data_IF_756811477790
#
_entry.id   IF_756811477790
#
_cell.length_a   1.000
_cell.length_b   1.000
_cell.length_c   1.000
_cell.angle_alpha   90.00
_cell.angle_beta   90.00
_cell.angle_gamma   90.00
#
_symmetry.space_group_name_H-M   'P 1'
#
loop_
_entity.id
_entity.type
_entity.pdbx_description
1 polymer ?
#
# COMPACT_ATOMS: atom_id res chain seq x y z
N UNK A 1 47.55 114.54 36.48
CA UNK A 1 47.01 114.05 38.11
C UNK A 1 45.26 114.22 37.91
N UNK A 2 44.80 113.13 38.21
CA UNK A 2 43.30 113.19 39.43
C UNK A 2 42.45 113.74 38.65
N UNK A 3 41.41 112.62 38.51
CA UNK A 3 40.19 112.36 38.97
C UNK A 3 39.25 111.61 38.70
N UNK A 4 39.35 110.06 38.84
CA UNK A 4 37.93 109.62 39.38
C UNK A 4 36.55 110.25 38.26
N UNK A 5 36.04 108.80 38.21
CA UNK A 5 35.33 107.35 38.51
C UNK A 5 33.97 107.95 38.42
N UNK A 6 33.29 107.26 37.18
CA UNK A 6 32.00 106.31 37.55
C UNK A 6 32.14 105.08 36.46
N UNK A 7 31.86 104.16 37.02
CA UNK A 7 31.54 102.56 36.71
C UNK A 7 30.27 102.73 36.29
N UNK A 8 29.87 102.71 34.52
CA UNK A 8 28.66 102.14 34.30
C UNK A 8 28.34 100.55 33.87
N UNK A 9 27.73 100.03 34.71
CA UNK A 9 27.97 98.83 34.49
C UNK A 9 27.15 98.12 33.30
N UNK A 10 27.58 97.46 32.23
CA UNK A 10 27.39 96.76 31.26
C UNK A 10 26.46 95.39 31.07
N UNK A 11 25.26 95.71 30.04
CA UNK A 11 24.44 94.58 30.73
C UNK A 11 24.64 93.15 30.44
N UNK A 12 24.30 91.81 31.34
CA UNK A 12 24.62 90.52 31.07
C UNK A 12 24.10 90.02 29.55
N UNK A 13 25.00 89.56 28.80
CA UNK A 13 24.56 88.80 27.66
C UNK A 13 24.56 87.36 27.96
N UNK A 14 23.08 87.40 27.75
CA UNK A 14 22.82 85.91 28.03
C UNK A 14 23.32 84.95 26.48
N UNK A 15 24.38 84.03 27.17
CA UNK A 15 24.71 82.96 26.11
C UNK A 15 23.42 82.17 25.57
N UNK A 16 23.16 82.15 24.91
CA UNK A 16 21.78 81.05 24.75
C UNK A 16 22.70 80.10 24.14
N UNK A 17 22.52 79.08 24.82
CA UNK A 17 22.93 77.36 24.19
C UNK A 17 22.52 76.93 23.27
N UNK A 18 23.26 76.72 22.10
CA UNK A 18 23.23 76.17 20.71
C UNK A 18 22.34 74.65 20.95
N UNK A 19 21.31 74.47 20.47
CA UNK A 19 20.97 72.78 20.62
C UNK A 19 21.99 72.04 19.98
N UNK A 20 22.19 71.00 20.39
CA UNK A 20 23.38 70.23 20.04
C UNK A 20 23.41 69.54 19.04
N UNK A 21 22.21 69.63 17.92
CA UNK A 21 21.54 69.02 17.19
C UNK A 21 20.69 69.91 16.31
N UNK A 22 21.34 70.26 15.30
CA UNK A 22 20.96 71.12 13.94
C UNK A 22 19.70 70.14 13.19
N UNK A 23 18.70 71.41 12.94
CA UNK A 23 17.45 71.11 12.03
C UNK A 23 18.05 70.02 10.62
N UNK A 24 19.23 70.11 10.51
CA UNK A 24 19.73 69.44 8.89
C UNK A 24 19.85 67.46 9.97
N UNK A 25 20.35 67.48 11.37
CA UNK A 25 20.90 66.26 12.01
C UNK A 25 19.48 65.43 12.37
N UNK A 26 18.52 66.40 12.41
CA UNK A 26 17.55 65.61 12.76
C UNK A 26 16.34 65.22 11.99
N UNK A 27 16.62 65.89 10.56
CA UNK A 27 16.06 65.42 9.34
C UNK A 27 17.21 63.63 9.20
N UNK A 28 18.26 64.08 9.04
CA UNK A 28 18.98 62.72 8.90
C UNK A 28 18.54 61.84 9.77
N UNK A 29 19.25 61.88 11.03
CA UNK A 29 18.34 61.27 12.44
C UNK A 29 16.91 60.27 11.47
N UNK A 30 15.73 61.03 11.00
CA UNK A 30 14.50 60.76 10.93
C UNK A 30 14.80 59.82 9.73
N UNK A 31 15.34 60.14 8.76
CA UNK A 31 15.82 58.91 7.64
C UNK A 31 16.47 57.83 7.85
N UNK A 32 17.57 58.01 8.79
CA UNK A 32 17.98 56.42 8.90
C UNK A 32 17.21 55.55 10.40
N UNK A 33 16.37 56.22 10.87
CA UNK A 33 14.94 55.80 11.45
C UNK A 33 14.16 55.43 10.58
N UNK A 34 13.68 55.73 9.72
CA UNK A 34 12.79 55.44 8.68
C UNK A 34 13.36 54.23 7.82
N UNK A 35 14.80 54.48 7.45
CA UNK A 35 15.17 53.04 6.29
C UNK A 35 15.64 51.98 7.54
N UNK A 36 15.96 51.72 8.86
CA UNK A 36 15.85 51.08 9.81
C UNK A 36 14.67 50.29 9.83
N UNK A 37 13.28 50.90 10.32
CA UNK A 37 12.18 50.77 10.41
C UNK A 37 11.65 49.90 8.78
N UNK A 38 11.98 50.21 7.70
CA UNK A 38 11.89 49.44 6.54
C UNK A 38 12.36 48.77 6.62
N UNK A 39 14.22 48.61 6.52
CA UNK A 39 14.43 47.15 6.94
C UNK A 39 13.86 46.20 7.76
N UNK A 40 13.93 46.27 9.04
CA UNK A 40 13.23 45.45 9.95
C UNK A 40 11.85 44.85 9.18
N UNK A 41 11.07 45.84 9.00
CA UNK A 41 9.35 45.27 8.32
C UNK A 41 9.64 44.50 7.02
N UNK A 42 11.01 44.84 6.41
CA UNK A 42 11.36 44.32 5.01
C UNK A 42 11.63 43.00 5.65
N UNK A 43 12.55 42.54 6.77
CA UNK A 43 12.81 41.39 7.31
C UNK A 43 11.95 40.35 7.75
N UNK A 44 10.76 41.12 8.70
CA UNK A 44 10.10 40.58 9.61
C UNK A 44 9.17 39.61 8.30
N UNK A 45 8.60 40.58 6.88
CA UNK A 45 8.07 39.67 5.71
C UNK A 45 9.03 38.76 4.71
N UNK A 46 10.18 38.59 4.93
CA UNK A 46 10.80 37.43 4.71
C UNK A 46 11.00 36.48 5.38
N UNK A 47 11.13 36.54 7.12
CA UNK A 47 10.91 35.61 8.02
C UNK A 47 9.38 35.31 7.74
N UNK A 48 8.01 35.72 7.68
CA UNK A 48 6.90 35.37 7.16
C UNK A 48 6.37 34.45 6.49
N UNK A 49 7.62 34.63 5.07
CA UNK A 49 7.66 33.39 3.84
C UNK A 49 8.94 32.41 4.20
N UNK A 50 9.85 32.65 4.95
CA UNK A 50 10.67 31.17 5.46
C UNK A 50 9.59 30.38 6.70
N UNK A 51 8.73 31.02 6.95
CA UNK A 51 8.52 30.27 8.16
C UNK A 51 7.27 29.29 7.58
N UNK A 52 6.83 29.21 6.39
CA UNK A 52 6.25 28.75 6.05
C UNK A 52 6.92 27.38 5.37
N UNK A 53 7.73 26.76 5.85
CA UNK A 53 8.08 25.13 5.49
C UNK A 53 6.93 24.66 5.70
N UNK A 54 5.59 24.26 5.54
CA UNK A 54 4.83 23.26 5.51
C UNK A 54 5.55 22.40 6.66
N UNK A 55 5.29 22.22 8.14
CA UNK A 55 5.81 20.95 8.36
C UNK A 55 4.67 19.53 8.15
N UNK A 56 5.53 19.23 6.99
CA UNK A 56 4.85 17.29 6.99
C UNK A 56 5.09 16.82 8.13
N UNK A 57 4.13 17.25 9.01
CA UNK A 57 3.76 16.03 9.91
C UNK A 57 3.56 14.65 8.31
N UNK A 58 4.08 14.07 8.65
CA UNK A 58 3.68 12.75 8.25
C UNK A 58 2.50 12.70 9.40
N UNK A 59 1.62 12.76 8.70
CA UNK A 59 0.33 11.97 9.32
C UNK A 59 -0.17 11.04 8.51
N UNK A 60 -0.15 9.43 9.42
CA UNK A 60 -0.38 8.53 8.45
C UNK A 60 -1.55 9.06 7.68
N UNK A 61 -0.71 8.87 6.19
CA UNK A 61 -2.05 8.58 5.52
C UNK A 61 -3.01 7.55 5.84
N UNK A 62 -3.95 8.14 6.97
CA UNK A 62 -5.24 7.02 6.79
C UNK A 62 -5.84 6.49 6.27
N UNK A 63 -5.08 5.29 6.04
CA UNK A 63 -5.51 4.24 4.05
C UNK A 63 -7.02 4.24 4.58
N UNK A 64 -7.69 5.62 3.57
CA UNK A 64 -8.97 5.09 3.47
C UNK A 64 -9.40 3.69 4.18
N UNK A 65 -10.12 3.90 5.12
CA UNK A 65 -10.83 2.84 5.71
C UNK A 65 -12.29 2.37 4.65
N UNK A 66 -12.85 3.67 3.98
CA UNK A 66 -13.53 3.84 3.06
C UNK A 66 -13.69 2.65 2.08
N UNK A 67 -12.34 2.63 1.65
CA UNK A 67 -11.92 1.66 0.07
C UNK A 67 -12.30 -0.09 0.17
N UNK A 68 -11.70 -0.13 1.51
CA UNK A 68 -12.51 -1.59 1.72
C UNK A 68 -13.72 -2.15 2.03
N UNK A 69 -14.54 -1.25 2.36
CA UNK A 69 -16.01 -1.29 2.71
C UNK A 69 -16.61 -1.64 1.30
N UNK A 70 -15.98 -1.51 -0.14
CA UNK A 70 -16.85 -1.48 -1.42
C UNK A 70 -16.14 -2.72 -1.85
N UNK A 71 -15.19 -3.11 -1.26
CA UNK A 71 -14.44 -4.72 -2.35
C UNK A 71 -14.48 -5.63 -0.94
N UNK A 72 -15.53 -5.94 -0.36
CA UNK A 72 -16.30 -6.57 -0.13
C UNK A 72 -16.07 -8.32 -0.80
N UNK A 73 -15.61 -9.14 -0.97
CA UNK A 73 -15.28 -10.40 -1.32
C UNK A 73 -16.59 -11.80 -1.12
N UNK A 74 -16.98 -11.44 0.13
CA UNK A 74 -18.64 -12.49 0.59
C UNK A 74 -19.21 -11.67 0.04
N UNK A 75 -19.34 -10.52 -0.35
CA UNK A 75 -20.28 -9.47 -1.44
C UNK A 75 -20.16 -9.77 -2.37
N UNK A 76 -19.01 -10.22 -3.64
CA UNK A 76 -18.78 -10.24 -4.45
C UNK A 76 -19.24 -11.98 -4.63
N UNK A 77 -18.90 -12.91 -3.90
CA UNK A 77 -19.29 -14.13 -3.85
C UNK A 77 -20.60 -14.46 -4.01
N UNK A 78 -21.39 -13.69 -2.90
CA UNK A 78 -22.97 -13.61 -2.86
C UNK A 78 -23.89 -12.82 -4.10
N UNK A 79 -23.42 -12.39 -4.53
CA UNK A 79 -24.02 -11.28 -6.20
C UNK A 79 -23.67 -12.37 -7.04
N UNK A 80 -22.76 -12.35 -7.59
CA UNK A 80 -22.04 -13.47 -8.24
C UNK A 80 -22.03 -15.02 -8.60
N UNK A 81 -22.73 -15.84 -7.90
CA UNK A 81 -23.04 -17.21 -6.84
C UNK A 81 -22.26 -17.61 -7.11
N UNK A 82 -20.95 -17.38 -6.73
CA UNK A 82 -19.90 -17.91 -6.01
C UNK A 82 -19.46 -18.56 -5.35
N UNK A 83 -19.02 -20.17 -4.86
CA UNK A 83 -19.22 -20.69 -3.31
C UNK A 83 -17.07 -20.99 -3.14
N UNK A 84 -16.12 -20.62 -3.88
CA UNK A 84 -14.88 -20.95 -3.87
C UNK A 84 -14.00 -19.56 -3.65
N UNK A 85 -13.28 -19.16 -3.23
CA UNK A 85 -12.48 -18.38 -3.06
C UNK A 85 -10.81 -18.74 -3.04
N UNK A 86 -10.41 -18.49 -3.60
CA UNK A 86 -8.78 -18.86 -3.41
C UNK A 86 -7.73 -17.38 -3.41
N UNK A 87 -7.34 -17.48 -2.47
CA UNK A 87 -6.48 -16.61 -1.51
C UNK A 87 -4.70 -17.03 -2.30
N UNK A 88 -4.12 -16.03 -2.96
CA UNK A 88 -2.70 -16.18 -3.05
C UNK A 88 -1.75 -15.41 -2.25
N UNK A 89 -0.84 -15.92 -1.58
CA UNK A 89 0.35 -15.10 -0.80
C UNK A 89 1.36 -15.21 -1.90
N UNK A 90 1.85 -14.23 -2.71
CA UNK A 90 2.59 -14.63 -3.87
C UNK A 90 3.68 -12.93 -3.86
N UNK A 91 5.30 -13.62 -4.26
CA UNK A 91 6.00 -12.30 -4.06
C UNK A 91 6.09 -12.28 -5.65
N UNK A 92 6.48 -13.40 -6.82
CA UNK A 92 6.65 -13.43 -8.05
C UNK A 92 5.50 -13.73 -9.06
N UNK A 93 4.70 -13.82 -8.46
CA UNK A 93 3.33 -14.79 -9.49
C UNK A 93 2.95 -15.97 -9.38
N UNK A 94 3.92 -17.01 -9.00
CA UNK A 94 3.55 -18.56 -9.14
C UNK A 94 2.49 -18.89 -8.25
N UNK A 95 1.88 -17.99 -7.42
CA UNK A 95 1.43 -18.78 -5.63
C UNK A 95 -0.35 -17.91 -6.61
N UNK A 96 -0.23 -16.83 -7.44
CA UNK A 96 -1.72 -15.95 -7.77
C UNK A 96 -1.94 -16.96 -9.14
N UNK A 97 -0.77 -17.55 -10.12
CA UNK A 97 -1.15 -18.20 -10.94
C UNK A 97 -1.81 -19.66 -11.01
N UNK A 98 -1.63 -20.08 -9.66
CA UNK A 98 -2.30 -21.91 -9.21
C UNK A 98 -3.38 -21.12 -8.70
N UNK A 99 -3.48 -20.18 -7.77
CA UNK A 99 -5.12 -19.67 -7.76
C UNK A 99 -5.86 -19.80 -9.01
N UNK A 100 -5.13 -18.82 -9.71
CA UNK A 100 -5.75 -18.85 -10.85
C UNK A 100 -7.07 -20.11 -11.90
N UNK A 101 -5.87 -21.28 -11.81
CA UNK A 101 -6.05 -22.42 -12.13
C UNK A 101 -6.85 -22.69 -11.03
N UNK A 102 -7.01 -23.23 -9.79
CA UNK A 102 -7.93 -23.48 -9.12
C UNK A 102 -9.56 -22.75 -9.57
N UNK A 103 -9.29 -21.28 -9.62
CA UNK A 103 -10.64 -20.62 -9.26
C UNK A 103 -11.06 -21.32 -10.63
N UNK A 104 -10.45 -21.13 -11.82
CA UNK A 104 -10.95 -21.51 -13.18
C UNK A 104 -11.37 -23.52 -13.30
N UNK A 105 -10.57 -23.88 -12.72
CA UNK A 105 -11.44 -25.75 -12.93
C UNK A 105 -12.56 -25.85 -11.62
N UNK A 106 -12.79 -24.74 -10.53
CA UNK A 106 -13.86 -24.98 -10.15
C UNK A 106 -15.63 -24.92 -10.62
N UNK A 107 -14.82 -24.04 -11.64
CA UNK A 107 -16.24 -24.46 -12.78
C UNK A 107 -16.78 -25.84 -12.83
N UNK A 108 -15.60 -26.51 -13.25
CA UNK A 108 -16.29 -28.20 -13.88
C UNK A 108 -16.81 -29.07 -12.65
N UNK A 109 -16.47 -28.43 -11.29
CA UNK A 109 -16.92 -29.52 -10.13
C UNK A 109 -18.13 -28.46 -9.24
N UNK A 110 -18.88 -27.68 -10.27
CA UNK A 110 -20.17 -26.85 -9.48
C UNK A 110 -19.57 -25.70 -8.37
N UNK A 111 -18.09 -25.42 -8.06
CA UNK A 111 -17.40 -24.31 -7.19
C UNK A 111 -16.96 -23.48 -7.63
N UNK A 112 -18.14 -22.77 -8.43
CA UNK A 112 -17.51 -21.49 -8.97
C UNK A 112 -16.38 -20.41 -8.50
N UNK A 113 -15.17 -20.40 -9.13
CA UNK A 113 -14.50 -19.24 -8.42
C UNK A 113 -14.59 -18.34 -8.44
N UNK A 114 -13.64 -17.23 -7.35
CA UNK A 114 -12.76 -16.17 -7.86
C UNK A 114 -11.49 -16.42 -7.03
N UNK A 115 -10.95 -15.43 -7.61
CA UNK A 115 -9.29 -15.46 -7.17
C UNK A 115 -9.39 -13.98 -6.13
N UNK A 116 -8.04 -13.54 -4.91
CA UNK A 116 -8.26 -12.71 -4.13
C UNK A 116 -6.92 -12.26 -3.56
N UNK A 117 -7.05 -11.22 -3.82
CA UNK A 117 -5.15 -10.99 -2.84
C UNK A 117 -6.12 -10.51 -1.19
N UNK A 118 -4.82 -11.46 -0.62
CA UNK A 118 -5.34 -11.45 1.33
C UNK A 118 -4.86 -9.98 0.98
N UNK A 119 -4.35 -9.18 1.37
CA UNK A 119 -3.80 -7.67 1.37
C UNK A 119 -5.09 -6.53 0.84
N UNK A 120 -6.08 -6.47 -0.59
CA UNK A 120 -7.14 -6.22 -1.54
C UNK A 120 -8.08 -6.50 -0.21
N UNK A 121 -8.50 -7.38 0.58
CA UNK A 121 -9.49 -7.69 1.34
C UNK A 121 -10.02 -8.29 2.70
N UNK A 122 -11.18 -7.09 3.12
CA UNK A 122 -10.94 -7.75 4.70
C UNK A 122 -10.90 -8.95 4.91
N UNK A 123 -10.06 -9.30 5.78
CA UNK A 123 -9.78 -11.34 6.07
C UNK A 123 -10.84 -11.35 7.27
N UNK A 124 -10.80 -10.62 7.91
CA UNK A 124 -12.38 -10.73 9.19
C UNK A 124 -13.47 -11.28 8.52
N UNK A 125 -13.72 -10.71 7.09
CA UNK A 125 -14.95 -11.32 5.83
C UNK A 125 -14.93 -13.28 6.34
N UNK A 126 -13.82 -13.87 5.84
CA UNK A 126 -13.61 -15.11 6.28
C UNK A 126 -14.35 -15.46 7.74
N UNK A 127 -14.81 -14.86 8.49
CA UNK A 127 -15.75 -15.83 9.77
C UNK A 127 -16.98 -15.81 9.15
N UNK A 128 -18.04 -15.27 8.23
CA UNK A 128 -19.14 -14.75 7.37
C UNK A 128 -19.22 -16.24 6.33
N UNK A 129 -18.26 -16.41 5.81
CA UNK A 129 -17.52 -17.55 4.73
C UNK A 129 -19.21 -18.71 5.09
N UNK A 130 -19.13 -18.98 6.08
CA UNK A 130 -19.69 -20.15 6.70
C UNK A 130 -21.06 -19.82 6.53
N UNK A 131 -21.81 -18.71 6.31
CA UNK A 131 -23.30 -18.19 5.45
C UNK A 131 -23.75 -18.74 3.97
N UNK A 132 -22.71 -18.75 3.31
CA UNK A 132 -23.10 -19.68 1.49
C UNK A 132 -22.48 -21.05 1.78
N UNK A 133 -23.73 -21.37 1.10
CA UNK A 133 -23.40 -22.92 1.24
C UNK A 133 -22.53 -23.90 0.38
N UNK A 134 -22.52 -24.86 0.64
CA UNK A 134 -20.79 -25.26 0.11
C UNK A 134 -19.65 -24.27 -0.06
N UNK A 135 -19.28 -23.24 0.71
CA UNK A 135 -18.46 -22.25 0.66
C UNK A 135 -16.81 -23.14 0.83
N UNK A 136 -15.59 -22.88 0.50
CA UNK A 136 -14.92 -23.51 0.62
C UNK A 136 -13.39 -22.09 0.36
N UNK A 137 -12.93 -22.08 1.13
CA UNK A 137 -11.60 -20.83 0.84
C UNK A 137 -10.02 -21.50 0.62
N UNK A 138 -9.52 -21.67 -0.53
CA UNK A 138 -8.04 -22.39 -0.45
C UNK A 138 -7.50 -21.36 -0.39
N UNK A 139 -6.02 -21.58 0.21
CA UNK A 139 -5.18 -20.75 0.06
C UNK A 139 -3.78 -21.46 -0.53
N UNK A 140 -3.19 -20.53 -1.65
CA UNK A 140 -2.04 -21.32 -2.41
C UNK A 140 -0.82 -19.84 -1.63
N UNK A 141 -0.19 -20.09 -1.09
CA UNK A 141 0.72 -19.59 0.14
C UNK A 141 2.35 -19.97 -0.23
N UNK A 142 2.99 -18.62 -0.79
CA UNK A 142 4.30 -18.92 -0.86
C UNK A 142 5.16 -18.82 0.44
N UNK A 143 6.04 -19.19 0.79
CA UNK A 143 6.87 -19.07 1.83
C UNK A 143 8.79 -17.98 1.09
N UNK A 144 8.64 -17.24 1.76
CA UNK A 144 9.76 -15.99 1.19
C UNK A 144 10.61 -15.66 2.75
N UNK A 145 11.72 -15.12 2.20
CA UNK A 145 12.73 -14.65 3.41
C UNK A 145 13.39 -16.42 3.87
N UNK A 146 13.33 -15.45 5.22
CA UNK A 146 13.94 -16.79 6.57
C UNK A 146 12.81 -17.16 7.16
N UNK A 147 11.37 -17.76 6.08
CA UNK A 147 10.30 -18.40 6.39
C UNK A 147 9.34 -17.30 6.57
N UNK A 148 9.44 -16.54 6.10
CA UNK A 148 8.26 -15.32 6.35
C UNK A 148 7.14 -14.97 5.46
N UNK A 149 5.86 -14.55 5.98
CA UNK A 149 4.73 -14.99 4.45
C UNK A 149 5.34 -13.36 3.68
N UNK A 150 4.36 -13.88 2.48
CA UNK A 150 4.91 -12.78 1.23
C UNK A 150 4.20 -11.39 1.83
N UNK A 151 4.85 -10.11 1.12
CA UNK A 151 4.20 -8.69 1.19
C UNK A 151 2.89 -8.77 1.74
N UNK A 152 2.26 -9.48 0.57
CA UNK A 152 0.64 -8.88 0.71
C UNK A 152 -0.23 -10.36 1.47
N UNK A 153 0.45 -11.15 1.68
CA UNK A 153 -0.19 -11.95 3.01
C UNK A 153 0.28 -11.45 4.51
N UNK A 154 0.77 -11.06 4.39
CA UNK A 154 1.54 -10.41 6.31
C UNK A 154 0.60 -9.73 6.79
N UNK A 155 -0.41 -8.81 6.60
CA UNK A 155 -1.24 -8.85 7.62
C UNK A 155 -2.61 -9.68 7.83
N UNK A 156 -2.69 -10.56 6.83
CA UNK A 156 -3.49 -11.50 7.11
C UNK A 156 -2.89 -12.78 7.96
N UNK A 157 -1.50 -12.90 8.09
CA UNK A 157 -0.65 -14.15 8.51
C UNK A 157 -0.99 -13.22 10.02
N UNK A 158 0.18 -12.31 10.32
CA UNK A 158 -0.24 -11.44 11.91
C UNK A 158 -1.59 -11.48 12.12
N UNK A 159 -2.44 -11.54 11.60
CA UNK A 159 -3.73 -11.64 12.08
C UNK A 159 -4.47 -12.81 12.62
N UNK A 160 -4.57 -13.88 11.72
CA UNK A 160 -4.47 -15.15 12.84
C UNK A 160 -3.42 -15.49 13.81
N UNK A 161 -2.47 -15.40 13.90
CA UNK A 161 -1.03 -15.45 14.78
C UNK A 161 -1.59 -14.55 16.01
N UNK A 162 -2.29 -13.23 16.35
CA UNK A 162 -2.18 -12.42 17.13
C UNK A 162 -3.71 -12.54 17.83
N UNK A 163 -4.75 -13.76 17.03
CA UNK A 163 -6.23 -13.56 17.64
C UNK A 163 -6.73 -14.88 17.82
N UNK A 164 -7.49 -14.81 18.64
CA UNK A 164 -8.57 -16.31 18.74
C UNK A 164 -9.34 -16.08 18.34
N UNK A 165 -9.85 -15.93 16.71
CA UNK A 165 -10.91 -15.83 16.11
C UNK A 165 -11.58 -17.52 16.32
N UNK A 166 -13.00 -17.44 16.14
CA UNK A 166 -13.91 -18.84 16.01
C UNK A 166 -14.09 -19.12 14.05
N UNK A 167 -13.34 -20.04 13.26
CA UNK A 167 -13.59 -20.25 12.37
C UNK A 167 -14.49 -21.40 11.94
N UNK A 168 -14.98 -22.08 13.02
CA UNK A 168 -16.24 -23.22 12.95
C UNK A 168 -17.33 -22.77 12.19
N UNK A 169 -17.09 -23.83 11.30
CA UNK A 169 -17.81 -23.84 10.06
C UNK A 169 -17.38 -22.86 8.49
N UNK A 170 -15.89 -22.89 8.89
CA UNK A 170 -14.91 -22.55 7.52
C UNK A 170 -14.68 -23.78 6.63
N UNK A 171 -14.40 -24.29 6.04
CA UNK A 171 -14.24 -24.89 5.31
C UNK A 171 -13.18 -24.72 4.61
N UNK A 172 -11.83 -25.21 4.46
CA UNK A 172 -10.40 -24.38 3.77
C UNK A 172 -9.13 -25.76 3.35
N UNK A 173 -8.78 -24.94 2.26
CA UNK A 173 -7.75 -26.25 2.05
C UNK A 173 -6.15 -25.07 1.86
N UNK A 174 -5.08 -25.73 1.91
CA UNK A 174 -3.64 -25.05 2.01
C UNK A 174 -2.89 -25.44 0.89
N UNK A 175 -2.35 -25.46 -0.04
CA UNK A 175 -1.43 -25.36 -1.09
C UNK A 175 -0.03 -24.91 -0.69
N UNK A 176 1.02 -24.54 0.07
CA UNK A 176 2.25 -24.21 0.59
C UNK A 176 3.05 -24.18 -0.96
N UNK A 177 3.65 -23.25 -1.31
CA UNK A 177 5.14 -22.99 -1.60
C UNK A 177 6.18 -22.99 -1.62
N UNK A 178 7.25 -23.66 -1.58
CA UNK A 178 8.61 -23.38 -0.51
C UNK A 178 9.27 -24.08 -1.66
N UNK A 179 11.00 -24.06 -0.84
CA UNK A 179 11.74 -24.60 -1.56
C UNK A 179 12.51 -25.31 -0.57
N UNK A 180 13.15 -26.96 -0.64
CA UNK A 180 13.89 -27.19 0.12
C UNK A 180 15.19 -27.28 0.43
N UNK A 181 15.84 -26.34 -0.72
CA UNK A 181 17.11 -25.71 -0.21
C UNK A 181 17.60 -24.81 0.91
N UNK A 182 15.63 -23.99 0.81
CA UNK A 182 16.03 -22.95 2.13
C UNK A 182 15.80 -23.83 3.66
N UNK A 183 16.16 -23.17 4.75
CA UNK A 183 16.06 -23.72 6.05
C UNK A 183 14.44 -24.01 6.63
N UNK A 184 13.26 -22.80 6.10
CA UNK A 184 12.20 -22.97 6.79
C UNK A 184 11.41 -23.49 5.42
N UNK A 185 11.61 -24.85 5.03
CA UNK A 185 10.45 -24.81 3.73
C UNK A 185 9.30 -25.12 4.46
N UNK A 186 8.26 -24.25 3.34
CA UNK A 186 7.16 -24.47 3.63
C UNK A 186 6.32 -23.98 4.84
N UNK A 187 7.48 -22.86 5.60
CA UNK A 187 6.89 -22.72 6.83
C UNK A 187 5.71 -21.49 6.94
N UNK A 188 5.30 -21.20 6.31
CA UNK A 188 3.98 -19.96 5.94
C UNK A 188 2.68 -21.26 5.77
N UNK A 189 2.75 -22.16 4.86
CA UNK A 189 1.65 -23.00 4.53
C UNK A 189 1.75 -23.93 5.70
N UNK A 190 2.36 -24.78 6.35
CA UNK A 190 2.70 -25.30 7.04
C UNK A 190 1.83 -24.55 8.11
N UNK A 191 1.99 -23.30 8.71
CA UNK A 191 1.36 -22.54 10.04
C UNK A 191 -0.09 -22.23 9.66
N UNK A 192 -0.09 -21.94 8.78
CA UNK A 192 -1.95 -21.48 8.38
C UNK A 192 -2.33 -22.43 8.31
N UNK A 193 -2.32 -23.64 7.39
CA UNK A 193 -3.01 -25.19 7.72
C UNK A 193 -3.14 -24.87 9.29
N UNK A 194 -2.08 -25.32 9.67
CA UNK A 194 -1.99 -25.67 11.23
C UNK A 194 -2.87 -24.55 12.33
N UNK A 195 -2.84 -23.52 11.73
CA UNK A 195 -3.44 -22.38 12.68
C UNK A 195 -4.76 -22.08 12.24
N UNK A 196 -5.28 -22.43 10.97
CA UNK A 196 -6.73 -22.31 10.54
C UNK A 196 -7.73 -23.51 11.68
N UNK A 197 -6.99 -24.96 11.56
CA UNK A 197 -7.28 -26.15 12.52
C UNK A 197 -7.58 -25.32 13.70
N UNK A 198 -6.63 -25.39 14.79
CA UNK A 198 -6.74 -24.42 15.88
C UNK A 198 -7.87 -24.02 16.12
N UNK A 199 -7.84 -22.80 15.16
CA UNK A 199 -9.46 -21.95 14.95
C UNK A 199 -10.30 -22.55 14.90
N UNK A 200 -10.90 -23.77 14.86
CA UNK A 200 -12.10 -24.65 14.58
C UNK A 200 -12.44 -24.68 13.22
N UNK A 201 -11.45 -24.12 12.00
CA UNK A 201 -11.61 -24.21 10.72
C UNK A 201 -11.58 -25.92 10.53
N UNK A 202 -12.82 -26.66 9.21
CA UNK A 202 -12.75 -27.81 8.56
C UNK A 202 -11.53 -28.05 7.26
N UNK A 203 -10.66 -28.62 7.96
CA UNK A 203 -9.78 -29.02 6.12
C UNK A 203 -10.58 -30.09 5.69
N UNK A 204 -10.43 -29.52 4.54
CA UNK A 204 -11.28 -30.38 3.14
C UNK A 204 -10.48 -31.27 2.53
N UNK A 205 -8.93 -31.24 2.41
CA UNK A 205 -8.00 -31.96 1.54
C UNK A 205 -6.59 -31.07 2.32
N UNK A 206 -5.82 -32.49 2.37
CA UNK A 206 -4.42 -32.25 3.05
C UNK A 206 -3.21 -31.46 2.27
N UNK A 207 -2.91 -30.83 3.31
CA UNK A 207 -2.03 -29.56 3.27
C UNK A 207 -1.34 -30.05 1.85
N UNK A 208 -0.73 -29.32 0.88
CA UNK A 208 0.52 -29.68 0.03
C UNK A 208 1.40 -28.97 0.46
N UNK A 209 2.53 -28.97 0.26
CA UNK A 209 3.91 -28.96 -0.04
C UNK A 209 4.91 -28.84 -0.94
N UNK A 210 4.58 -27.87 -1.51
CA UNK A 210 5.48 -28.20 -2.79
C UNK A 210 7.02 -27.48 -2.70
N UNK A 211 7.49 -28.03 -3.87
CA UNK A 211 9.11 -27.83 -4.06
C UNK A 211 10.06 -27.29 -4.95
N UNK A 212 10.00 -25.79 -5.08
CA UNK A 212 10.52 -25.28 -5.96
C UNK A 212 12.47 -25.43 -6.47
N UNK A 213 12.78 -26.39 -5.33
CA UNK A 213 14.52 -27.14 -6.15
C UNK A 213 14.26 -27.99 -7.17
N UNK A 214 13.12 -28.50 -6.94
CA UNK A 214 12.55 -29.62 -7.74
C UNK A 214 11.66 -29.19 -8.95
N UNK A 215 10.28 -29.31 -8.97
CA UNK A 215 9.32 -29.53 -10.16
C UNK A 215 8.27 -28.91 -9.26
N UNK A 216 7.84 -27.84 -9.04
CA UNK A 216 6.93 -26.98 -7.76
C UNK A 216 5.48 -27.07 -8.91
N UNK A 217 5.38 -27.10 -9.88
CA UNK A 217 4.08 -27.44 -10.84
C UNK A 217 3.87 -28.73 -11.23
N UNK A 218 4.36 -29.86 -11.05
CA UNK A 218 4.40 -31.08 -11.11
C UNK A 218 3.91 -31.48 -9.21
N UNK A 219 3.80 -30.55 -8.39
CA UNK A 219 3.68 -31.44 -7.50
C UNK A 219 2.26 -30.75 -7.16
N UNK A 220 1.95 -29.23 -8.01
CA UNK A 220 0.89 -28.57 -7.84
C UNK A 220 -0.17 -29.33 -8.50
N UNK A 221 0.42 -30.32 -9.78
CA UNK A 221 -1.14 -30.77 -10.64
C UNK A 221 -1.48 -31.83 -9.88
N UNK A 222 -0.25 -32.78 -9.31
CA UNK A 222 -0.81 -33.90 -8.26
C UNK A 222 -1.81 -33.60 -6.81
N UNK A 223 -1.10 -32.79 -6.70
CA UNK A 223 -1.89 -32.02 -5.03
C UNK A 223 -3.67 -32.12 -6.17
N UNK A 224 -3.71 -31.09 -6.72
CA UNK A 224 -4.81 -30.42 -7.27
C UNK A 224 -5.64 -31.54 -7.70
N UNK A 225 -5.28 -32.36 -8.80
CA UNK A 225 -6.11 -33.68 -9.15
C UNK A 225 -6.40 -34.98 -7.64
N UNK A 226 -5.88 -34.78 -6.98
CA UNK A 226 -6.62 -35.26 -5.39
C UNK A 226 -7.45 -34.51 -5.14
N UNK A 227 -7.51 -32.82 -4.75
CA UNK A 227 -7.89 -32.00 -3.86
C UNK A 227 -9.32 -31.86 -4.52
N UNK A 228 -9.54 -31.94 -5.89
CA UNK A 228 -10.90 -31.83 -6.39
C UNK A 228 -12.37 -32.98 -6.01
N UNK A 229 -11.56 -34.55 -6.18
CA UNK A 229 -12.01 -35.84 -5.70
C UNK A 229 -12.63 -35.23 -4.36
N UNK A 230 -11.32 -34.87 -3.20
CA UNK A 230 -12.02 -34.66 -2.18
C UNK A 230 -12.99 -33.45 -1.67
N UNK A 231 -13.16 -32.87 -2.63
CA UNK A 231 -14.04 -31.35 -2.79
C UNK A 231 -15.42 -32.00 -3.28
N UNK A 232 -15.55 -32.57 -4.04
CA UNK A 232 -16.77 -33.52 -4.55
C UNK A 232 -17.29 -34.20 -3.17
N UNK A 233 -16.19 -35.09 -2.69
CA UNK A 233 -17.07 -35.81 -1.54
C UNK A 233 -17.34 -35.52 -0.81
N UNK A 234 -16.19 -34.65 -0.26
CA UNK A 234 -16.89 -33.91 1.43
C UNK A 234 -18.30 -32.95 1.22
N UNK A 235 -18.57 -32.30 -0.23
CA UNK A 235 -20.08 -31.62 -0.38
C UNK A 235 -20.62 -32.22 -1.16
N UNK A 236 -20.69 -33.77 -1.02
CA UNK A 236 -21.60 -34.30 -2.13
C UNK A 236 -21.96 -33.48 -3.84
N UNK A 237 -20.83 -33.57 -4.24
CA UNK A 237 -21.36 -32.88 -5.66
C UNK A 237 -20.53 -33.72 -6.62
N UNK A 238 -21.42 -33.87 -7.76
CA UNK A 238 -21.14 -34.68 -8.77
C UNK A 238 -20.63 -33.80 -9.50
N UNK A 239 -19.03 -34.47 -9.88
CA UNK A 239 -18.01 -33.48 -11.27
C UNK A 239 -19.52 -33.40 -12.20
N UNK A 240 -19.06 -32.44 -13.17
CA UNK A 240 -20.09 -32.34 -14.52
C UNK A 240 -19.36 -32.90 -15.50
N UNK A 241 -18.07 -33.57 -15.32
CA UNK A 241 -17.34 -34.15 -16.14
C UNK A 241 -16.73 -33.62 -17.57
N UNK A 242 -17.22 -32.66 -18.24
CA UNK A 242 -17.07 -31.55 -18.98
C UNK A 242 -15.87 -30.88 -19.24
N UNK A 243 -14.90 -30.89 -19.88
CA UNK A 243 -13.86 -29.62 -19.94
C UNK A 243 -14.50 -28.47 -20.58
N UNK A 244 -15.14 -27.59 -19.83
CA UNK A 244 -15.70 -26.13 -19.96
C UNK A 244 -14.61 -25.70 -20.58
N UNK A 245 -13.83 -25.41 -21.57
CA UNK A 245 -13.15 -24.24 -22.12
C UNK A 245 -13.48 -22.92 -22.20
N UNK A 246 -13.50 -22.49 -20.83
CA UNK A 246 -14.34 -20.88 -20.54
C UNK A 246 -12.78 -20.25 -20.47
N UNK A 247 -13.56 -19.36 -21.79
CA UNK A 247 -12.55 -17.96 -22.01
C UNK A 247 -13.04 -16.76 -21.00
N UNK A 248 -12.38 -16.26 -20.33
CA UNK A 248 -11.84 -15.11 -19.18
C UNK A 248 -12.35 -13.70 -19.58
N UNK A 249 -11.45 -13.61 -20.68
CA UNK A 249 -11.37 -12.15 -21.77
C UNK A 249 -12.66 -12.20 -22.83
N UNK A 250 -12.86 -11.20 -23.53
CA UNK A 250 -13.12 -11.29 -24.90
C UNK A 250 -12.33 -9.96 -25.61
N UNK A 251 -11.90 -10.16 -26.56
CA UNK A 251 -11.32 -9.24 -27.69
C UNK A 251 -12.70 -8.52 -28.36
N UNK A 252 -12.07 -7.49 -27.62
CA UNK A 252 -12.68 -6.26 -28.46
C UNK A 252 -11.78 -5.14 -28.91
N UNK A 253 -12.34 -4.63 -30.83
CA UNK A 253 -11.38 -4.12 -31.12
C UNK A 253 -11.48 -2.72 -31.02
N UNK A 254 -11.26 -1.62 -30.69
CA UNK A 254 -11.33 -0.52 -30.54
C UNK A 254 -10.52 0.62 -32.15
N UNK A 255 -10.66 0.59 -33.47
CA UNK A 255 -10.32 0.84 -34.48
C UNK A 255 -10.00 2.70 -33.95
N UNK A 256 -10.76 3.42 -33.19
CA UNK A 256 -10.80 4.79 -33.68
C UNK A 256 -10.46 5.27 -31.43
N UNK A 257 -9.32 4.87 -30.97
CA UNK A 257 -9.41 4.97 -30.06
C UNK A 257 -7.72 6.38 -29.64
N UNK A 258 -8.25 7.24 -29.32
CA UNK A 258 -7.50 8.56 -28.78
C UNK A 258 -5.85 7.83 -28.36
N UNK A 259 -4.85 8.34 -29.04
CA UNK A 259 -3.57 8.18 -27.91
C UNK A 259 -3.43 8.06 -26.43
N UNK A 260 -4.09 8.91 -26.07
CA UNK A 260 -4.28 9.63 -24.77
C UNK A 260 -5.10 8.46 -23.43
N UNK A 261 -5.86 7.60 -24.39
CA UNK A 261 -6.39 6.68 -23.36
C UNK A 261 -6.04 5.18 -23.80
N UNK A 262 -4.77 4.60 -24.42
CA UNK A 262 -4.34 3.89 -24.53
C UNK A 262 -2.73 3.51 -23.41
N UNK A 263 -3.00 2.44 -22.81
CA UNK A 263 -1.16 1.99 -22.17
C UNK A 263 -0.75 1.69 -22.85
N UNK A 264 0.87 2.53 -22.93
CA UNK A 264 2.03 2.60 -23.56
C UNK A 264 3.24 1.80 -22.67
N UNK A 265 2.83 0.88 -22.01
CA UNK A 265 3.63 -0.09 -20.77
C UNK A 265 3.37 0.38 -19.37
N UNK A 266 2.49 1.51 -18.98
CA UNK A 266 2.17 1.72 -17.57
C UNK A 266 1.79 0.44 -16.80
N UNK A 267 1.94 0.38 -15.57
CA UNK A 267 1.64 -0.79 -14.95
C UNK A 267 0.37 -0.26 -14.24
N UNK A 268 -0.39 0.75 -13.60
CA UNK A 268 -1.35 0.55 -13.38
C UNK A 268 -2.26 2.26 -13.75
N UNK A 269 -1.84 3.10 -13.35
CA UNK A 269 -2.35 4.56 -13.51
C UNK A 269 -2.08 4.42 -15.25
N UNK A 270 -3.11 5.03 -16.09
CA UNK A 270 -2.65 5.98 -17.39
C UNK A 270 -1.55 6.84 -16.90
N UNK A 271 -0.85 6.80 -18.68
CA UNK A 271 0.60 7.97 -18.06
C UNK A 271 1.44 8.23 -16.98
N UNK A 272 1.29 7.07 -15.78
CA UNK A 272 2.06 7.16 -14.86
C UNK A 272 3.84 7.21 -14.93
N UNK A 273 4.28 6.85 -16.83
CA UNK A 273 5.46 6.48 -16.76
C UNK A 273 5.83 7.96 -17.05
N UNK A 274 4.84 8.61 -17.70
CA UNK A 274 5.21 9.89 -18.45
C UNK A 274 5.22 10.81 -17.18
N UNK A 275 4.16 10.93 -15.71
CA UNK A 275 3.58 11.68 -15.62
C UNK A 275 3.98 11.03 -13.77
N UNK A 276 5.51 10.87 -13.67
CA UNK A 276 5.76 10.42 -12.25
C UNK A 276 5.76 10.82 -10.72
N UNK A 277 5.12 11.01 -9.94
CA UNK A 277 4.27 10.98 -8.89
C UNK A 277 5.12 10.68 -7.85
N UNK A 278 5.50 10.74 -6.36
CA UNK A 278 5.76 9.90 -5.46
C UNK A 278 4.27 9.54 -4.55
N UNK A 279 3.93 8.60 -3.84
CA UNK A 279 5.19 7.50 -3.56
C UNK A 279 5.39 6.69 -4.29
N UNK A 280 6.63 5.93 -4.84
CA UNK A 280 6.91 5.14 -5.45
C UNK A 280 6.57 3.69 -4.67
N UNK A 281 5.91 2.85 -5.71
CA UNK A 281 6.06 0.95 -5.12
C UNK A 281 5.69 0.51 -6.49
N UNK A 282 5.79 -1.06 -5.93
CA UNK A 282 5.38 -2.01 -7.29
C UNK A 282 4.10 -1.38 -8.32
N UNK A 283 3.58 -0.73 -7.66
CA UNK A 283 1.94 -0.23 -8.85
C UNK A 283 2.62 1.23 -9.44
N UNK A 284 3.61 1.89 -8.60
CA UNK A 284 3.84 2.96 -9.37
C UNK A 284 5.22 3.27 -9.03
N UNK A 285 6.45 2.71 -10.64
CA UNK A 285 7.36 2.53 -10.76
C UNK A 285 8.22 3.68 -10.99
N UNK A 286 9.46 3.88 -10.35
CA UNK A 286 9.98 5.37 -10.42
C UNK A 286 11.04 5.03 -11.52
N UNK A 287 11.11 6.00 -12.72
CA UNK A 287 11.82 5.24 -13.45
C UNK A 287 13.39 6.23 -13.45
N UNK A 288 14.02 5.98 -13.06
CA UNK A 288 15.37 5.90 -12.54
C UNK A 288 16.32 5.99 -14.03
N UNK A 289 17.02 7.31 -14.11
CA UNK A 289 17.83 7.14 -15.39
C UNK A 289 19.35 6.18 -14.81
N UNK A 290 19.60 5.42 -15.83
CA UNK A 290 20.79 4.92 -16.05
C UNK A 290 22.15 5.79 -16.31
N UNK A 291 22.67 6.33 -14.89
CA UNK A 291 23.88 7.53 -15.20
C UNK A 291 25.07 6.15 -15.90
N UNK A 292 25.44 5.24 -15.24
CA UNK A 292 26.42 4.71 -15.70
C UNK A 292 26.39 3.12 -16.33
N UNK A 293 26.83 2.49 -17.33
CA UNK A 293 26.25 1.22 -17.94
C UNK A 293 28.02 0.71 -18.15
N UNK A 294 29.01 -0.37 -17.60
CA UNK A 294 30.06 -0.57 -17.83
C UNK A 294 30.09 -2.20 -17.82
N UNK A 295 30.84 -2.79 -18.36
CA UNK A 295 31.16 -4.59 -17.75
C UNK A 295 32.34 -4.47 -16.52
N UNK A 296 31.92 -5.18 -15.96
CA UNK A 296 32.39 -5.41 -14.34
C UNK A 296 34.01 -6.51 -14.84
#
# INVERSE_FOLDING_TARGET
>A
MDAQTEPEVPPVAVATEEPFLGPLDIVLLLVLVAGAAWYLLKNKKKEAQTSQFKSYSIQPTAVNTMTMAENSFIKKLKSSGRRLVVFYGSQTGTAEEFAGRLAKEGLRYQMKGMVADPEECDMEELLTLKDIDKSLAVFCLATYGEGDPTDNCMEFYEWIQNNDVDFTGLNYAVFGLGNKTYEHYNKVGIYVDKRLEELGASRVFELGLGDDDANIEDDFITWKDKFWPAVCDHFGIESTGDEVLTRQYRLLEQPETSPERLYTGEVARLHSLQTQRPPFDAKNPFMAPIKINREL
#
